data_IF_440842842950
#
_entry.id   IF_440842842950
#
_cell.length_a   1.000
_cell.length_b   1.000
_cell.length_c   1.000
_cell.angle_alpha   90.00
_cell.angle_beta   90.00
_cell.angle_gamma   90.00
#
_symmetry.space_group_name_H-M   'P 1'
#
loop_
_entity.id
_entity.type
_entity.pdbx_description
1 polymer ?
#
# COMPACT_ATOMS: atom_id res chain seq x y z
N UNK A 1 -15.12 7.53 -2.67
CA UNK A 1 -15.52 6.18 -2.81
C UNK A 1 -17.58 6.29 -3.62
N UNK A 2 -18.19 6.74 -2.47
CA UNK A 2 -19.88 6.67 -2.18
C UNK A 2 -20.18 7.22 -3.94
N UNK A 3 -19.52 8.52 -4.46
CA UNK A 3 -20.27 9.00 -5.82
C UNK A 3 -19.55 8.58 -6.88
N UNK A 4 -18.57 7.40 -6.84
CA UNK A 4 -18.08 6.71 -8.15
C UNK A 4 -18.84 5.61 -7.80
N UNK A 5 -19.54 4.98 -6.85
CA UNK A 5 -19.62 3.75 -7.16
C UNK A 5 -21.44 4.05 -7.26
N UNK A 6 -21.96 5.33 -6.88
CA UNK A 6 -23.60 5.96 -7.67
C UNK A 6 -23.41 5.67 -8.93
N UNK A 7 -22.35 6.41 -9.27
CA UNK A 7 -22.51 6.64 -11.02
C UNK A 7 -21.88 5.62 -11.73
N UNK A 8 -21.30 4.55 -11.41
CA UNK A 8 -21.05 2.97 -11.62
C UNK A 8 -22.45 2.25 -11.40
N UNK A 9 -23.18 2.44 -10.47
CA UNK A 9 -24.27 1.73 -10.03
C UNK A 9 -25.18 1.87 -11.38
N UNK A 10 -25.73 3.41 -11.41
CA UNK A 10 -26.32 4.01 -12.48
C UNK A 10 -26.30 3.55 -13.71
N UNK A 11 -24.74 3.61 -14.27
CA UNK A 11 -24.92 2.81 -15.69
C UNK A 11 -24.22 1.54 -16.10
N UNK A 12 -24.74 1.15 -14.71
CA UNK A 12 -24.06 -0.59 -15.09
C UNK A 12 -24.54 -1.30 -16.17
N UNK A 13 -26.08 -0.85 -16.08
CA UNK A 13 -26.67 -1.40 -17.29
C UNK A 13 -26.31 -1.49 -18.60
N UNK A 14 -25.84 -0.04 -18.78
CA UNK A 14 -25.37 0.29 -20.31
C UNK A 14 -23.80 0.30 -20.22
N UNK A 15 -23.11 0.06 -19.29
CA UNK A 15 -21.91 -0.29 -19.51
C UNK A 15 -21.46 -1.85 -19.26
N UNK A 16 -22.32 -3.06 -19.08
CA UNK A 16 -22.60 -4.32 -18.78
C UNK A 16 -22.59 -4.83 -20.75
N UNK A 17 -23.02 -4.11 -21.34
CA UNK A 17 -23.32 -4.71 -22.61
C UNK A 17 -22.02 -4.68 -23.43
N UNK A 18 -21.07 -3.80 -22.77
CA UNK A 18 -19.65 -3.36 -23.85
C UNK A 18 -18.43 -4.97 -23.30
N UNK A 19 -18.58 -5.84 -23.81
CA UNK A 19 -17.35 -6.40 -23.45
C UNK A 19 -15.88 -5.68 -22.86
N UNK A 20 -15.34 -4.77 -23.82
CA UNK A 20 -13.98 -4.38 -23.80
C UNK A 20 -14.55 -3.26 -22.58
N UNK A 21 -15.46 -2.57 -22.68
CA UNK A 21 -15.63 -2.19 -21.03
C UNK A 21 -15.41 -2.40 -20.00
N UNK A 22 -16.01 -3.79 -19.66
CA UNK A 22 -16.33 -4.65 -18.77
C UNK A 22 -14.88 -5.01 -18.44
N UNK A 23 -13.71 -5.44 -18.87
CA UNK A 23 -12.63 -5.91 -19.02
C UNK A 23 -12.15 -4.81 -18.14
N UNK A 24 -11.48 -3.77 -18.53
CA UNK A 24 -11.21 -2.29 -18.20
C UNK A 24 -11.98 -1.72 -16.89
N UNK A 25 -13.01 -1.60 -16.97
CA UNK A 25 -13.45 -1.36 -15.37
C UNK A 25 -13.23 -1.71 -14.32
N UNK A 26 -12.74 -3.25 -14.54
CA UNK A 26 -12.26 -3.89 -13.18
C UNK A 26 -11.05 -2.77 -12.62
N UNK A 27 -10.43 -2.92 -13.78
CA UNK A 27 -8.53 -1.87 -13.76
C UNK A 27 -9.14 -0.68 -13.09
N UNK A 28 -9.79 0.02 -13.43
CA UNK A 28 -10.48 1.11 -13.21
C UNK A 28 -10.60 1.67 -12.20
N UNK A 29 -11.23 0.39 -10.83
CA UNK A 29 -12.44 0.49 -10.25
C UNK A 29 -10.45 0.30 -8.52
N UNK A 30 -9.43 -0.49 -9.54
CA UNK A 30 -8.23 -1.21 -8.60
C UNK A 30 -7.72 0.47 -8.53
N UNK A 31 -7.15 0.62 -9.51
CA UNK A 31 -6.61 2.02 -9.67
C UNK A 31 -7.09 3.15 -8.63
N UNK A 32 -8.56 3.60 -8.59
CA UNK A 32 -9.55 4.62 -7.86
C UNK A 32 -9.35 3.95 -6.46
N UNK A 33 -8.96 2.90 -6.45
CA UNK A 33 -9.28 2.16 -4.53
C UNK A 33 -8.07 2.45 -4.10
N UNK A 34 -6.88 2.46 -5.18
CA UNK A 34 -5.53 2.65 -4.44
C UNK A 34 -5.29 4.08 -4.65
N UNK A 35 -5.80 4.70 -5.45
CA UNK A 35 -5.67 6.59 -4.94
C UNK A 35 -6.22 6.74 -4.22
N UNK A 36 -7.49 6.36 -3.52
CA UNK A 36 -8.69 6.64 -2.51
C UNK A 36 -7.39 6.30 -1.20
N UNK A 37 -7.38 5.33 -1.34
CA UNK A 37 -6.54 4.31 0.00
C UNK A 37 -4.98 5.44 0.53
N UNK A 38 -4.50 5.71 -0.80
CA UNK A 38 -3.21 6.66 -0.80
C UNK A 38 -3.89 7.91 0.24
N UNK A 39 -4.78 8.61 -0.30
CA UNK A 39 -4.88 9.94 0.10
C UNK A 39 -5.94 9.95 2.00
N UNK A 40 -6.07 8.61 1.71
CA UNK A 40 -7.01 8.16 3.31
C UNK A 40 -5.79 7.76 4.30
N UNK A 41 -4.40 7.32 4.08
CA UNK A 41 -3.44 6.77 4.62
C UNK A 41 -2.80 7.88 5.10
N UNK A 42 -2.28 8.98 4.37
CA UNK A 42 -1.76 9.94 4.14
C UNK A 42 -1.74 10.75 6.19
N UNK A 43 -2.60 11.07 6.30
CA UNK A 43 -2.03 11.95 7.48
C UNK A 43 -2.55 10.99 8.77
N UNK A 44 -2.43 9.75 8.66
CA UNK A 44 -2.30 9.10 9.68
C UNK A 44 -0.88 7.88 9.62
N UNK A 45 -0.73 7.97 11.12
CA UNK A 45 0.85 6.93 11.50
C UNK A 45 0.37 5.77 11.77
N UNK A 46 -0.70 5.85 12.33
CA UNK A 46 -1.82 4.32 12.40
C UNK A 46 -2.92 4.29 12.08
N UNK A 47 -2.96 3.33 11.59
CA UNK A 47 -4.96 2.94 11.16
C UNK A 47 -5.20 1.67 11.04
N UNK A 48 -6.37 1.13 11.68
CA UNK A 48 -7.18 -0.06 11.92
C UNK A 48 -7.31 -0.09 10.15
N UNK A 49 -7.27 -1.63 9.97
CA UNK A 49 -7.49 -2.09 8.35
C UNK A 49 -8.92 -2.40 8.64
N UNK A 50 -9.61 -2.62 9.02
CA UNK A 50 -11.35 -2.54 9.47
C UNK A 50 -11.88 -1.23 8.93
N UNK A 51 -11.09 -0.09 9.64
CA UNK A 51 -11.68 1.34 9.10
C UNK A 51 -11.19 1.62 7.88
N UNK A 52 -10.15 1.15 7.39
CA UNK A 52 -10.28 1.33 5.44
C UNK A 52 -11.00 0.48 4.70
N UNK A 53 -11.10 -0.48 5.24
CA UNK A 53 -12.31 -1.30 4.48
C UNK A 53 -13.50 -1.00 4.40
N UNK A 54 -13.91 -0.47 5.90
CA UNK A 54 -15.69 0.32 5.92
C UNK A 54 -15.35 1.56 4.82
N UNK A 55 -14.37 2.27 4.73
CA UNK A 55 -14.41 3.37 3.62
C UNK A 55 -13.92 2.96 2.70
N UNK A 56 -13.44 1.90 1.95
CA UNK A 56 -13.42 1.39 0.62
C UNK A 56 -14.49 0.11 0.44
N UNK A 57 -15.61 -0.02 1.14
CA UNK A 57 -16.49 -0.87 1.16
C UNK A 57 -16.37 -2.03 0.63
N UNK A 58 -15.36 -2.82 0.64
CA UNK A 58 -14.36 -4.42 0.82
C UNK A 58 -14.26 -4.86 1.91
N UNK A 59 -14.10 -5.82 1.80
CA UNK A 59 -13.98 -7.05 2.97
C UNK A 59 -12.58 -6.60 3.47
N UNK A 60 -12.15 -7.10 4.92
CA UNK A 60 -10.73 -6.68 5.99
C UNK A 60 -9.79 -7.58 4.93
N UNK A 61 -10.26 -8.73 4.58
CA UNK A 61 -9.17 -9.45 4.01
C UNK A 61 -8.61 -8.94 2.55
N UNK A 62 -9.52 -8.61 1.70
CA UNK A 62 -9.28 -7.89 0.51
C UNK A 62 -8.11 -6.20 0.52
N UNK A 63 -8.97 -6.07 1.72
CA UNK A 63 -7.95 -4.37 2.28
C UNK A 63 -6.92 -4.95 2.24
N UNK A 64 -6.48 -6.24 3.00
CA UNK A 64 -4.67 -6.52 3.55
C UNK A 64 -4.60 -6.73 2.39
N UNK A 65 -4.97 -7.22 1.45
CA UNK A 65 -4.17 -7.91 0.21
C UNK A 65 -4.01 -6.44 -1.01
N UNK A 66 -4.63 -5.57 -0.45
CA UNK A 66 -4.45 -4.32 -1.44
C UNK A 66 -3.42 -3.84 -0.88
N UNK A 67 -3.53 -3.38 0.12
CA UNK A 67 -2.35 -3.35 1.09
C UNK A 67 -0.92 -3.78 0.77
N UNK A 68 -1.09 -4.79 0.99
CA UNK A 68 0.20 -5.88 0.99
C UNK A 68 0.83 -5.86 -0.82
N UNK A 69 -0.22 -5.61 -1.41
CA UNK A 69 0.17 -5.67 -3.15
C UNK A 69 0.83 -3.68 -3.40
N UNK A 70 0.60 -3.11 -2.66
CA UNK A 70 0.58 -1.27 -2.24
C UNK A 70 1.98 -1.40 -1.52
N UNK A 71 2.20 -1.98 -0.31
CA UNK A 71 3.66 -2.04 -0.46
C UNK A 71 4.69 -2.98 -0.86
N UNK A 72 4.46 -3.55 -1.53
CA UNK A 72 5.58 -4.79 -2.33
C UNK A 72 5.48 -3.37 -3.89
N UNK A 73 4.54 -2.92 -4.13
CA UNK A 73 5.10 -1.58 -5.13
C UNK A 73 5.50 -0.54 -4.56
N UNK A 74 5.93 -0.79 -3.44
CA UNK A 74 6.49 0.83 -2.89
C UNK A 74 6.15 2.51 -2.61
N UNK A 75 4.74 2.19 -2.66
CA UNK A 75 3.85 3.05 -2.97
C UNK A 75 3.50 3.07 -1.26
N UNK A 76 3.35 2.67 -0.40
CA UNK A 76 3.09 2.57 0.91
C UNK A 76 4.38 2.05 1.87
N UNK A 77 5.08 3.05 2.50
CA UNK A 77 6.21 2.61 3.24
C UNK A 77 5.71 2.67 4.89
N UNK A 78 5.01 1.32 4.93
CA UNK A 78 4.20 1.14 5.78
C UNK A 78 4.70 -0.52 6.45
N UNK A 79 4.46 -0.80 7.95
CA UNK A 79 4.41 -2.40 8.22
C UNK A 79 3.00 -3.06 8.62
N UNK A 80 2.45 -3.82 8.50
CA UNK A 80 1.04 -4.12 8.79
C UNK A 80 1.60 -5.30 10.16
N UNK A 81 0.58 -4.68 11.12
CA UNK A 81 0.45 -5.58 12.43
C UNK A 81 -0.98 -6.75 12.20
N UNK A 82 -1.01 -8.16 11.70
CA UNK A 82 -1.46 -9.11 11.76
C UNK A 82 -2.48 -9.35 12.74
N UNK A 83 -1.96 -9.07 14.02
CA UNK A 83 -2.97 -9.05 15.20
C UNK A 83 -3.56 -8.00 15.46
N UNK A 84 -3.16 -6.80 15.68
CA UNK A 84 -3.83 -6.04 16.29
C UNK A 84 -4.84 -5.67 14.54
N UNK A 85 -4.65 -5.91 13.67
CA UNK A 85 -5.02 -5.67 12.30
C UNK A 85 -4.80 -3.79 12.19
N UNK A 86 -3.70 -3.28 12.16
CA UNK A 86 -3.20 -2.10 12.13
C UNK A 86 -2.33 -1.77 11.14
N UNK A 87 -2.55 -0.95 10.50
CA UNK A 87 -1.44 -0.48 9.18
C UNK A 87 -0.19 0.38 10.16
N UNK A 88 0.60 0.53 10.25
CA UNK A 88 1.20 1.32 10.83
C UNK A 88 2.34 1.85 9.93
N UNK A 89 2.87 2.82 9.47
CA UNK A 89 2.98 4.06 8.70
C UNK A 89 4.91 3.95 9.74
N UNK A 90 5.86 3.80 8.50
CA UNK A 90 7.11 3.98 8.98
C UNK A 90 7.48 5.67 8.71
N UNK A 91 7.46 6.17 9.72
CA UNK A 91 7.74 7.22 9.40
C UNK A 91 9.29 7.88 9.71
N UNK A 92 10.17 6.69 10.66
CA UNK A 92 11.58 7.40 10.61
C UNK A 92 12.82 6.45 9.21
N UNK A 93 13.30 7.68 8.32
CA UNK A 93 14.33 6.97 8.17
C UNK A 93 15.07 6.12 8.87
N UNK A 94 16.11 5.15 8.34
CA UNK A 94 17.31 4.96 9.57
C UNK A 94 18.04 5.74 9.77
N UNK A 95 18.43 5.89 10.53
CA UNK A 95 19.70 7.28 10.38
C UNK A 95 20.90 6.75 9.40
N UNK A 96 20.89 8.06 8.61
CA UNK A 96 22.27 7.12 7.69
C UNK A 96 23.70 6.97 7.97
N UNK A 97 23.77 7.40 9.37
CA UNK A 97 24.75 7.08 10.27
C UNK A 97 25.22 5.56 10.66
N UNK A 98 24.18 4.85 10.74
CA UNK A 98 24.33 2.97 10.81
C UNK A 98 24.79 2.69 9.41
N UNK A 99 24.18 2.98 8.29
CA UNK A 99 24.70 2.41 7.33
C UNK A 99 25.89 3.29 6.83
N UNK A 100 26.24 3.88 7.19
CA UNK A 100 27.67 4.39 6.88
C UNK A 100 28.38 3.43 8.42
N UNK A 101 28.43 3.15 9.29
CA UNK A 101 28.98 2.63 10.30
C UNK A 101 29.18 1.27 9.68
N UNK A 102 27.62 0.51 8.69
CA UNK A 102 28.68 -0.60 8.39
C UNK A 102 29.38 -0.51 7.26
N UNK A 103 29.40 0.21 6.24
CA UNK A 103 30.29 0.13 5.03
C UNK A 103 31.60 0.22 5.55
N UNK A 104 32.06 0.95 6.74
CA UNK A 104 33.17 1.41 7.10
C UNK A 104 33.70 0.20 7.67
N UNK A 105 32.89 -0.52 8.81
CA UNK A 105 33.29 -1.97 9.00
C UNK A 105 33.36 -3.04 7.97
N UNK A 106 32.49 -3.09 7.20
CA UNK A 106 33.08 -3.84 5.80
C UNK A 106 34.18 -3.53 5.17
N UNK A 107 34.53 -2.34 5.06
CA UNK A 107 35.29 -1.78 4.71
C UNK A 107 37.35 -1.77 5.71
N UNK A 108 37.18 -2.04 6.68
CA UNK A 108 38.10 -2.10 7.79
C UNK A 108 37.98 -3.77 7.53
N UNK A 109 37.03 -4.60 7.57
CA UNK A 109 37.07 -5.89 7.36
C UNK A 109 38.15 -6.33 6.31
N UNK A 110 37.36 -5.69 5.21
CA UNK A 110 38.38 -6.55 3.77
C UNK A 110 39.62 -5.52 4.08
N UNK A 111 40.25 -4.61 4.60
CA UNK A 111 41.66 -4.39 4.61
C UNK A 111 42.00 -5.10 5.66
N UNK A 112 41.65 -5.25 6.59
CA UNK A 112 42.10 -6.79 7.76
C UNK A 112 42.42 -7.92 6.78
N UNK A 113 41.97 -8.35 5.70
CA UNK A 113 42.17 -9.45 5.16
C UNK A 113 43.15 -9.41 4.25
N UNK A 114 43.55 -8.29 3.61
CA UNK A 114 44.60 -8.03 2.50
C UNK A 114 45.75 -8.04 3.16
N UNK A 115 46.16 -7.67 5.10
CA UNK A 115 47.43 -7.35 5.54
C UNK A 115 47.73 -9.09 6.01
N UNK A 116 47.36 -10.16 5.62
CA UNK A 116 47.51 -11.33 5.97
C UNK A 116 47.70 -12.12 4.60
#
# INVERSE_FOLDING_TARGET
>A
MKKFERIFQENKESLMRDQFIQEHIIDLLKNFRTKILLILIKPYNKIKISFVGQELGISEEETENLIVSCILDKVIAGKIDQLNKVLIMNPKPEPQIYKAMELLSDRIHNLSLCFE
#
